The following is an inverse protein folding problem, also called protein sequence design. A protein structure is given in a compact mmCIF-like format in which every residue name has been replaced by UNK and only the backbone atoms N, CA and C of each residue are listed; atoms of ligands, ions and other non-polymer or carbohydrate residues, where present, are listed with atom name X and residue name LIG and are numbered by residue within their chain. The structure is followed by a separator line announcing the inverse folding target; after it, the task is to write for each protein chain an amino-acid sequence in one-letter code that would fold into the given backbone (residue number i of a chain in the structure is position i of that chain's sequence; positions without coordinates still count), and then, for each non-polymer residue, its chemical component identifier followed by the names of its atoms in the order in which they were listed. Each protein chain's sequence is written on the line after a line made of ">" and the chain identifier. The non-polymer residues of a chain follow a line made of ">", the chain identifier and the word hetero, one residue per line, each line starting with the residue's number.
data_IF_256410109101
#
_entry.id   IF_256410109101
#
_cell.length_a   1.000
_cell.length_b   1.000
_cell.length_c   1.000
_cell.angle_alpha   90.00
_cell.angle_beta   90.00
_cell.angle_gamma   90.00
#
_symmetry.space_group_name_H-M   'P 1'
#
loop_
_entity.id
_entity.type
_entity.pdbx_description
1 polymer ?
#
# COMPACT_ATOMS: atom_id res chain seq x y z
N UNK A 1 -26.67 -1.47 1.42
CA UNK A 1 -25.36 -1.11 2.22
C UNK A 1 -24.67 -0.22 1.59
N UNK A 2 -23.89 -0.68 0.47
CA UNK A 2 -22.92 -0.35 -0.62
C UNK A 2 -23.45 1.34 -1.31
N UNK A 3 -24.41 1.75 -1.52
CA UNK A 3 -24.52 2.55 -1.92
C UNK A 3 -24.54 3.98 -0.96
N UNK A 4 -25.05 3.72 0.13
CA UNK A 4 -24.84 4.60 1.28
C UNK A 4 -23.66 4.72 2.02
N UNK A 5 -22.41 3.89 1.48
CA UNK A 5 -21.03 4.01 2.25
C UNK A 5 -20.62 4.68 1.04
N UNK A 6 -20.68 5.13 -0.43
CA UNK A 6 -20.33 5.74 -1.33
C UNK A 6 -19.02 6.70 -1.23
N UNK A 7 -19.26 7.86 0.01
CA UNK A 7 -18.99 8.80 0.36
C UNK A 7 -17.17 8.40 1.23
N UNK A 8 -17.55 7.19 2.18
CA UNK A 8 -16.06 6.94 2.63
C UNK A 8 -15.04 6.47 1.77
N UNK A 9 -15.64 5.67 0.56
CA UNK A 9 -14.73 5.19 -0.52
C UNK A 9 -13.85 6.45 -1.28
N UNK A 10 -14.44 7.53 -1.37
CA UNK A 10 -14.01 8.70 -2.06
C UNK A 10 -13.36 9.27 -1.14
N UNK A 11 -13.52 9.75 -0.16
CA UNK A 11 -12.93 10.39 0.92
C UNK A 11 -11.21 9.59 1.70
N UNK A 12 -11.68 7.78 1.86
CA UNK A 12 -10.23 7.73 1.64
C UNK A 12 -9.31 7.59 0.65
N UNK A 13 -10.07 7.25 -0.87
CA UNK A 13 -9.31 7.24 -2.01
C UNK A 13 -8.57 8.44 -2.21
N UNK A 14 -9.26 9.88 -1.93
CA UNK A 14 -8.35 11.13 -1.81
C UNK A 14 -7.25 11.32 -0.85
N UNK A 15 -7.23 10.32 -0.35
CA UNK A 15 -6.11 10.62 1.16
C UNK A 15 -4.84 9.89 0.43
N UNK A 16 -5.14 8.67 -0.16
CA UNK A 16 -4.13 7.98 -1.16
C UNK A 16 -3.35 8.94 -1.90
N UNK A 17 -3.93 9.58 -2.71
CA UNK A 17 -3.47 10.39 -3.76
C UNK A 17 -2.26 11.27 -3.35
N UNK A 18 -2.63 12.16 -2.13
CA UNK A 18 -2.24 13.59 -1.60
C UNK A 18 -1.15 13.16 -0.82
N UNK A 19 -0.86 11.82 -0.82
CA UNK A 19 0.62 10.77 -0.20
C UNK A 19 1.37 10.72 -0.96
N UNK A 20 1.28 11.22 -2.19
CA UNK A 20 2.82 10.76 -3.14
C UNK A 20 3.00 9.13 -3.94
N UNK A 21 1.73 8.81 -3.20
CA UNK A 21 1.57 7.17 -3.72
C UNK A 21 1.17 7.16 -5.34
N UNK A 22 1.33 8.19 -5.92
CA UNK A 22 0.76 9.10 -7.52
C UNK A 22 0.37 7.50 -8.52
N UNK A 23 1.27 6.66 -8.04
CA UNK A 23 1.16 5.81 -8.77
C UNK A 23 -0.03 5.17 -9.49
N UNK A 24 -1.31 5.23 -8.89
CA UNK A 24 -2.89 4.66 -9.04
C UNK A 24 -3.67 6.21 -9.04
N UNK A 25 -4.04 6.16 -10.46
CA UNK A 25 -4.99 6.96 -10.81
C UNK A 25 -6.57 7.06 -9.87
N UNK A 26 -6.97 8.44 -9.67
CA UNK A 26 -8.30 8.21 -8.76
C UNK A 26 -9.30 7.29 -8.42
N UNK A 27 -9.79 7.38 -10.41
CA UNK A 27 -10.64 6.16 -10.92
C UNK A 27 -10.48 5.16 -10.49
N UNK A 28 -9.22 4.45 -10.65
CA UNK A 28 -8.51 3.02 -10.26
C UNK A 28 -8.17 2.98 -8.81
N UNK A 29 -8.25 3.27 -7.82
CA UNK A 29 -8.23 3.86 -6.15
C UNK A 29 -9.61 4.00 -5.70
N UNK A 30 -10.83 4.28 -5.96
CA UNK A 30 -12.29 4.34 -5.69
C UNK A 30 -12.43 2.76 -6.28
N UNK A 31 -12.51 2.25 -7.64
CA UNK A 31 -12.91 1.06 -8.07
C UNK A 31 -12.61 -0.08 -6.90
N UNK A 32 -11.22 0.20 -6.79
CA UNK A 32 -10.05 -0.42 -5.39
C UNK A 32 -10.71 -0.43 -4.31
N UNK A 33 -11.09 0.52 -3.87
CA UNK A 33 -11.81 1.03 -2.93
C UNK A 33 -13.12 0.17 -2.52
N UNK A 34 -14.19 0.02 -3.13
CA UNK A 34 -15.41 -0.40 -3.98
C UNK A 34 -15.15 -1.96 -3.85
N UNK A 35 -14.37 -2.32 -4.12
CA UNK A 35 -13.81 -3.91 -3.78
C UNK A 35 -13.90 -4.00 -2.32
N UNK A 36 -13.33 -3.21 -1.61
CA UNK A 36 -13.08 -3.22 -0.33
C UNK A 36 -13.69 -3.13 0.31
N UNK A 37 -14.90 -2.43 0.54
CA UNK A 37 -16.29 -1.81 0.93
C UNK A 37 -17.20 -3.59 0.47
N UNK A 38 -17.08 -3.55 -0.61
CA UNK A 38 -17.80 -5.28 -0.74
C UNK A 38 -17.25 -5.96 0.34
N UNK A 39 -16.42 -6.10 0.17
CA UNK A 39 -15.77 -7.63 1.34
C UNK A 39 -15.92 -6.99 2.93
N UNK A 40 -15.80 -5.73 3.16
CA UNK A 40 -16.61 -4.83 4.50
C UNK A 40 -18.06 -5.37 4.27
N UNK A 41 -18.56 -5.08 3.52
CA UNK A 41 -20.34 -5.50 3.81
C UNK A 41 -20.64 -6.94 3.89
N UNK A 42 -19.39 -8.24 3.19
CA UNK A 42 -20.10 -9.08 3.22
C UNK A 42 -19.45 -10.15 4.27
N UNK A 43 -18.31 -9.45 4.90
CA UNK A 43 -17.99 -9.86 6.43
C UNK A 43 -18.59 -9.06 7.96
N UNK A 44 -18.79 -8.18 7.79
CA UNK A 44 -19.43 -7.57 8.67
C UNK A 44 -20.69 -8.01 9.70
N UNK A 45 -20.60 -8.18 10.71
CA UNK A 45 -21.41 -8.93 11.70
C UNK A 45 -21.91 -7.09 12.44
N UNK A 46 -23.46 -6.79 12.65
CA UNK A 46 -24.04 -6.26 13.25
C UNK A 46 -24.00 -7.02 14.95
N UNK A 47 -23.82 -7.89 15.03
CA UNK A 47 -24.38 -7.98 16.32
C UNK A 47 -22.85 -7.70 17.38
N UNK A 48 -21.64 -7.46 16.92
CA UNK A 48 -20.53 -6.88 17.43
C UNK A 48 -20.68 -5.72 18.16
N UNK A 49 -21.86 -4.80 17.64
CA UNK A 49 -21.95 -3.83 17.98
C UNK A 49 -21.28 -2.32 17.42
N UNK A 50 -19.89 -2.63 16.57
CA UNK A 50 -19.28 -1.74 16.08
C UNK A 50 -19.88 -0.95 14.86
N UNK A 51 -19.71 -0.03 14.59
CA UNK A 51 -19.96 1.04 13.90
C UNK A 51 -19.15 0.25 12.13
N UNK A 52 -20.14 0.15 10.91
CA UNK A 52 -19.40 -0.23 9.95
C UNK A 52 -19.03 0.43 9.18
N UNK A 53 -19.11 1.79 9.69
CA UNK A 53 -17.47 2.99 8.75
C UNK A 53 -16.17 2.88 9.23
N UNK A 54 -16.63 2.28 10.37
CA UNK A 54 -15.03 1.98 11.38
C UNK A 54 -14.59 0.77 10.74
N UNK A 55 -15.47 -0.11 10.34
CA UNK A 55 -15.01 -1.35 9.49
C UNK A 55 -14.57 -1.55 8.19
N UNK A 56 -15.45 -0.80 7.59
CA UNK A 56 -14.99 -0.46 6.18
C UNK A 56 -13.94 0.08 6.03
N UNK A 57 -13.79 1.35 7.14
CA UNK A 57 -12.53 2.11 6.66
C UNK A 57 -11.36 0.91 6.78
N UNK A 58 -11.11 -0.22 7.54
CA UNK A 58 -10.15 -1.11 7.39
C UNK A 58 -10.10 -1.95 6.16
N UNK A 59 -10.87 -2.49 5.32
CA UNK A 59 -10.96 -2.83 4.06
C UNK A 59 -10.76 -2.12 3.04
N UNK A 60 -11.48 -0.84 3.28
CA UNK A 60 -11.37 0.10 2.03
C UNK A 60 -9.56 0.34 1.99
N UNK A 61 -8.88 1.21 3.20
CA UNK A 61 -7.20 1.15 3.42
C UNK A 61 -7.04 0.10 2.49
N UNK A 62 -7.23 -1.35 2.96
CA UNK A 62 -6.28 -2.63 2.81
C UNK A 62 -6.33 -3.00 1.38
N UNK A 63 -7.48 -2.65 0.47
CA UNK A 63 -7.83 -3.24 -0.78
C UNK A 63 -6.69 -1.64 -1.49
N UNK A 64 -7.27 -0.44 -1.25
CA UNK A 64 -6.41 0.74 -1.79
C UNK A 64 -4.20 0.60 -2.03
N UNK A 65 -4.39 -0.04 -0.71
CA UNK A 65 -3.07 0.10 -0.51
C UNK A 65 -2.54 -1.57 -1.13
N UNK A 66 -3.30 -2.52 -1.22
CA UNK A 66 -2.64 -3.65 -2.04
C UNK A 66 -2.68 -3.61 -3.51
N UNK A 67 -3.54 -2.46 -4.08
CA UNK A 67 -3.67 -2.15 -5.42
C UNK A 67 -2.01 -1.66 -5.63
N UNK A 68 -1.76 -0.48 -5.02
CA UNK A 68 -0.91 0.29 -4.92
C UNK A 68 0.64 -0.45 -5.01
N UNK A 69 0.13 -1.32 -4.37
CA UNK A 69 1.51 -2.38 -3.84
C UNK A 69 1.61 -3.38 -5.37
N UNK A 70 0.73 -4.31 -6.48
CA UNK A 70 0.45 -4.11 -7.44
C UNK A 70 0.65 -3.61 -8.82
N UNK A 71 0.37 -2.43 -9.11
CA UNK A 71 0.29 -2.12 -10.26
C UNK A 71 0.84 -0.83 -9.95
N UNK A 72 1.43 -0.14 -8.75
CA UNK A 72 2.71 0.61 -8.31
C UNK A 72 4.20 1.05 -9.56
N UNK A 73 4.45 -0.31 -9.88
CA UNK A 73 5.70 -0.48 -10.69
C UNK A 73 5.64 -1.14 -11.80
N UNK A 74 5.90 -0.52 -12.87
CA UNK A 74 5.72 -1.31 -14.51
C UNK A 74 6.34 -2.63 -14.69
N UNK A 75 7.48 -3.21 -13.73
CA UNK A 75 7.70 -4.34 -13.40
C UNK A 75 6.96 -4.83 -11.65
N UNK A 76 6.11 -5.98 -12.12
CA UNK A 76 5.47 -6.15 -10.63
C UNK A 76 6.64 -7.00 -9.78
N UNK A 77 6.75 -6.13 -8.59
CA UNK A 77 7.84 -6.81 -7.52
C UNK A 77 7.13 -7.21 -6.47
N UNK A 78 7.76 -8.52 -5.89
CA UNK A 78 6.69 -9.00 -4.66
C UNK A 78 6.63 -8.49 -3.61
N UNK A 79 5.28 -8.44 -2.45
CA UNK A 79 5.49 -7.39 -1.50
C UNK A 79 6.41 -7.24 -0.12
N UNK A 80 7.02 -8.16 -0.13
CA UNK A 80 8.56 -8.15 1.06
C UNK A 80 9.19 -7.15 0.21
N UNK A 81 9.72 -7.28 -0.94
CA UNK A 81 10.32 -6.24 -1.67
C UNK A 81 10.39 -5.05 -1.76
N UNK A 82 9.16 -4.86 -1.72
CA UNK A 82 8.25 -3.45 -1.45
C UNK A 82 8.11 -2.76 -0.33
N UNK A 83 8.26 -3.42 0.78
CA UNK A 83 8.75 -3.16 1.76
C UNK A 83 9.88 -3.30 2.12
N UNK A 84 11.30 -3.45 1.96
CA UNK A 84 12.23 -3.71 2.33
C UNK A 84 12.81 -2.06 1.40
N UNK A 85 12.44 -1.98 0.23
CA UNK A 85 12.32 -0.59 -0.90
C UNK A 85 11.74 0.44 -0.38
N UNK A 86 10.67 0.64 1.00
CA UNK A 86 10.08 1.64 1.41
C UNK A 86 10.94 2.03 2.44
N UNK A 87 11.25 0.87 3.16
CA UNK A 87 12.44 1.16 4.42
C UNK A 87 13.73 1.70 4.41
N UNK A 88 14.12 1.19 2.97
CA UNK A 88 15.22 1.79 2.44
C UNK A 88 15.38 3.18 2.55
N UNK A 89 14.11 3.84 1.63
CA UNK A 89 13.88 4.94 0.87
C UNK A 89 13.67 6.04 2.68
N UNK A 90 12.81 5.36 3.65
CA UNK A 90 12.88 6.19 4.89
C UNK A 90 14.30 6.47 6.03
N UNK A 91 15.23 5.45 5.66
CA UNK A 91 16.33 5.82 6.22
C UNK A 91 16.93 7.15 6.09
N UNK A 92 18.18 7.71 6.91
CA UNK A 92 18.15 8.68 6.93
C UNK A 92 19.60 8.61 5.78
N UNK A 93 19.79 9.53 4.87
CA UNK A 93 20.81 9.73 3.58
C UNK A 93 22.20 9.38 4.43
N UNK A 94 23.16 9.04 3.43
CA UNK A 94 24.79 8.81 4.03
C UNK A 94 24.87 7.94 5.11
N UNK A 95 23.87 6.88 5.13
CA UNK A 95 24.35 5.74 5.82
C UNK A 95 25.26 4.80 5.35
N UNK A 96 26.27 4.21 5.55
CA UNK A 96 26.90 3.12 5.12
C UNK A 96 26.22 1.57 4.73
N UNK A 97 26.70 1.34 3.68
CA UNK A 97 26.15 0.04 3.46
C UNK A 97 25.75 -1.32 4.46
N UNK A 98 27.18 -1.43 5.58
CA UNK A 98 26.93 -2.12 6.63
C UNK A 98 26.06 -1.88 7.61
N UNK A 99 25.72 -0.43 7.70
CA UNK A 99 24.79 0.23 9.00
C UNK A 99 23.50 0.10 8.03
N UNK A 100 22.98 -0.27 6.82
CA UNK A 100 21.68 -0.34 6.16
C UNK A 100 21.54 -1.70 6.16
N UNK A 101 22.27 -2.70 6.38
CA UNK A 101 22.50 -4.09 6.06
C UNK A 101 21.56 -4.71 7.72
N UNK A 102 22.60 -4.18 8.85
CA UNK A 102 22.40 -3.88 10.00
C UNK A 102 21.16 -4.03 10.39
N UNK A 103 20.30 -2.44 10.31
CA UNK A 103 19.04 -1.67 10.47
C UNK A 103 17.77 -2.64 9.68
N UNK A 104 18.56 -3.00 8.47
CA UNK A 104 17.39 -3.85 7.44
C UNK A 104 17.47 -5.50 7.95
N UNK A 105 18.05 -5.87 8.59
CA UNK A 105 18.30 -7.31 8.89
C UNK A 105 18.76 -8.17 7.24
N UNK A 106 19.55 -7.42 6.61
CA UNK A 106 19.35 -8.05 5.07
C UNK A 106 20.65 -8.47 5.29
N UNK A 107 21.20 -9.53 3.96
CA UNK A 107 22.41 -9.58 3.40
C UNK A 107 23.22 -8.87 2.38
N UNK A 108 24.35 -8.44 2.68
CA UNK A 108 25.32 -7.74 1.77
C UNK A 108 24.91 -7.44 0.13
N UNK A 109 24.64 -9.46 -0.20
CA UNK A 109 24.11 -10.04 -1.43
C UNK A 109 22.87 -9.09 -1.58
N UNK A 110 21.86 -9.02 -0.77
CA UNK A 110 20.44 -8.36 -1.13
C UNK A 110 20.63 -7.57 -1.21
N UNK A 111 21.53 -6.80 -0.66
CA UNK A 111 21.42 -4.75 -0.63
C UNK A 111 21.91 -4.66 -1.82
N UNK A 112 22.96 -5.48 -2.76
CA UNK A 112 23.56 -5.27 -3.71
C UNK A 112 22.66 -5.42 -5.30
N UNK A 113 21.60 -6.87 -4.72
CA UNK A 113 20.53 -7.17 -5.50
C UNK A 113 19.36 -6.19 -5.48
N UNK A 114 18.95 -5.69 -4.53
CA UNK A 114 18.02 -4.44 -3.92
C UNK A 114 18.29 -3.02 -5.10
N UNK A 115 19.58 -2.58 -5.14
CA UNK A 115 20.16 -1.75 -5.60
C UNK A 115 20.15 -1.69 -7.30
N UNK A 116 20.74 -2.75 -7.43
CA UNK A 116 20.51 -3.40 -9.17
C UNK A 116 19.09 -3.41 -9.75
N UNK A 117 18.06 -3.61 -8.77
CA UNK A 117 16.51 -3.25 -9.07
C UNK A 117 15.83 -2.25 -9.29
N UNK A 118 16.73 -1.13 -8.45
CA UNK A 118 16.24 -0.06 -8.55
C UNK A 118 16.60 1.07 -9.44
N UNK A 119 17.74 0.93 -10.29
CA UNK A 119 18.77 1.22 -11.18
C UNK A 119 17.81 1.12 -12.54
N UNK A 120 16.94 1.86 -12.73
CA UNK A 120 16.73 1.69 -14.19
C UNK A 120 17.41 1.04 -15.38
N UNK A 121 17.60 0.03 -16.03
CA UNK A 121 18.40 -0.29 -17.35
C UNK A 121 17.93 0.64 -18.69
N UNK A 122 19.28 1.46 -19.10
CA UNK A 122 18.57 1.78 -20.02
C UNK A 122 18.48 1.31 -21.73
#
# INVERSE_FOLDING_TARGET
>A
MIKANLRIVVNVSKKYMHRQLGQLVLVDGIQEACIGLNRAVEKFDPELGYKFSSYAYWWIRQSISRAINQTGSTIRVPYSLNQLITKLNHLPRGLTDPEICDQLHISDEQLKNLRHALVPHP
#
